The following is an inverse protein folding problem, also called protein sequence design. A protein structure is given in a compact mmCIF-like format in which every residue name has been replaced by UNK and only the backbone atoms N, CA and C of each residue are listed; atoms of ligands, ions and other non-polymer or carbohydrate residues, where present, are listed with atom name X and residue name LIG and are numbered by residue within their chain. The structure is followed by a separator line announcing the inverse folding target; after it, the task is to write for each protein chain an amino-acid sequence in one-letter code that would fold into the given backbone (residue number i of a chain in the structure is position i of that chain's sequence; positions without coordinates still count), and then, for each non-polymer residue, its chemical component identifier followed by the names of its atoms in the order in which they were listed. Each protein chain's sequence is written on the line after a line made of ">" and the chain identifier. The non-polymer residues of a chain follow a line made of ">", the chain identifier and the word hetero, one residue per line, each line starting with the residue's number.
data_IF_789804542930
#
_entry.id   IF_789804542930
#
_cell.length_a   1.000
_cell.length_b   1.000
_cell.length_c   1.000
_cell.angle_alpha   90.00
_cell.angle_beta   90.00
_cell.angle_gamma   90.00
#
_symmetry.space_group_name_H-M   'P 1'
#
loop_
_entity.id
_entity.type
_entity.pdbx_description
1 polymer ?
#
# COMPACT_ATOMS: atom_id res chain seq x y z
N UNK A 1 15.44 -2.32 22.42
CA UNK A 1 16.40 -2.52 21.13
C UNK A 1 16.18 -1.41 20.62
N UNK A 2 16.67 -0.54 20.00
CA UNK A 2 16.75 0.73 19.18
C UNK A 2 16.75 0.08 17.85
N UNK A 3 15.62 0.69 16.52
CA UNK A 3 15.82 0.51 15.29
C UNK A 3 16.67 0.71 14.69
N UNK A 4 17.31 0.70 13.52
CA UNK A 4 18.23 1.40 12.58
C UNK A 4 18.34 1.55 11.55
N UNK A 5 18.06 1.97 10.74
CA UNK A 5 17.88 2.69 9.22
C UNK A 5 19.37 2.49 8.39
N UNK A 6 19.18 1.57 7.78
CA UNK A 6 19.86 1.81 6.59
C UNK A 6 19.47 1.81 5.38
N UNK A 7 20.07 2.65 4.12
CA UNK A 7 19.74 3.17 3.16
C UNK A 7 20.60 3.42 2.13
N UNK A 8 20.36 3.44 0.79
CA UNK A 8 21.24 3.84 0.06
C UNK A 8 20.76 5.42 -0.43
N UNK A 9 21.56 6.39 -0.32
CA UNK A 9 20.69 7.84 -0.76
C UNK A 9 21.82 8.34 -2.07
N UNK A 10 20.87 8.63 -3.09
CA UNK A 10 21.37 8.84 -4.42
C UNK A 10 20.81 10.53 -4.50
N UNK A 11 20.15 11.15 -3.47
CA UNK A 11 19.24 12.14 -3.91
C UNK A 11 18.02 12.37 -5.38
N UNK A 12 17.72 11.22 -4.92
CA UNK A 12 16.47 10.98 -6.06
C UNK A 12 15.13 10.98 -4.93
N UNK A 13 13.95 11.59 -5.65
CA UNK A 13 12.64 11.46 -4.61
C UNK A 13 12.21 10.29 -4.19
N UNK A 14 12.53 9.60 -4.77
CA UNK A 14 12.22 8.73 -4.14
C UNK A 14 12.97 7.82 -3.06
N UNK A 15 14.22 8.63 -3.12
CA UNK A 15 14.91 8.24 -1.53
C UNK A 15 14.26 8.80 -0.41
N UNK A 16 13.79 10.32 -1.00
CA UNK A 16 13.28 11.06 0.15
C UNK A 16 11.99 10.05 0.44
N UNK A 17 10.68 9.15 -0.34
CA UNK A 17 10.01 8.50 0.14
C UNK A 17 10.45 7.62 0.83
N UNK A 18 11.48 6.66 0.83
CA UNK A 18 12.20 5.68 0.92
C UNK A 18 12.59 6.08 2.67
N UNK A 19 12.94 6.61 2.71
CA UNK A 19 13.66 7.50 3.96
C UNK A 19 12.18 7.85 4.98
N UNK A 20 11.14 8.19 4.39
CA UNK A 20 10.03 8.51 4.94
C UNK A 20 9.15 7.45 5.61
N UNK A 21 9.26 6.36 4.48
CA UNK A 21 8.69 4.69 4.95
C UNK A 21 9.65 4.10 5.83
N UNK A 22 10.57 4.24 6.25
CA UNK A 22 11.61 3.69 6.81
C UNK A 22 11.54 4.30 8.53
N UNK A 23 11.64 5.64 8.21
CA UNK A 23 11.03 6.39 9.63
C UNK A 23 10.09 5.80 10.35
N UNK A 24 9.16 5.65 9.02
CA UNK A 24 7.66 5.20 10.39
C UNK A 24 7.60 3.89 10.76
N UNK A 25 8.45 2.95 10.05
CA UNK A 25 9.02 1.63 11.32
C UNK A 25 9.52 1.93 12.01
N UNK A 26 10.12 2.73 11.90
CA UNK A 26 10.86 2.82 13.30
C UNK A 26 10.22 3.74 14.04
N UNK A 27 9.19 4.52 14.25
CA UNK A 27 8.10 4.92 14.77
C UNK A 27 7.53 3.95 15.58
N UNK A 28 6.74 3.54 14.43
CA UNK A 28 5.72 2.57 14.50
C UNK A 28 6.36 1.42 15.82
N UNK A 29 7.45 1.05 15.40
CA UNK A 29 8.36 0.16 16.70
C UNK A 29 8.65 0.76 18.26
N UNK A 30 8.92 2.04 18.17
CA UNK A 30 9.17 2.70 19.29
C UNK A 30 7.33 2.98 20.17
N UNK A 31 6.65 2.83 19.31
CA UNK A 31 4.87 2.79 20.01
C UNK A 31 4.45 1.52 20.52
N UNK A 32 4.86 0.64 19.73
CA UNK A 32 4.70 -0.87 20.51
C UNK A 32 5.70 -1.47 21.21
N UNK A 33 6.98 -0.98 21.59
CA UNK A 33 6.95 -1.42 22.42
C UNK A 33 7.07 -1.35 24.03
N UNK A 34 6.18 -0.62 23.90
CA UNK A 34 5.70 -0.11 25.38
C UNK A 34 4.89 -1.31 25.78
N UNK A 35 4.27 -2.30 24.80
CA UNK A 35 3.39 -3.30 25.05
C UNK A 35 4.13 -4.44 25.38
N UNK A 36 5.45 -4.48 25.95
CA UNK A 36 6.28 -5.77 25.51
C UNK A 36 6.57 -6.60 25.02
N UNK A 37 7.68 -7.58 24.60
CA UNK A 37 8.27 -8.49 23.94
C UNK A 37 7.30 -9.02 23.26
N UNK A 38 6.22 -9.82 23.83
CA UNK A 38 4.95 -10.53 23.17
C UNK A 38 4.40 -9.67 22.26
N UNK A 39 4.17 -8.23 22.19
CA UNK A 39 3.26 -7.66 21.54
C UNK A 39 4.36 -6.49 20.74
N UNK A 40 5.20 -7.08 20.84
CA UNK A 40 6.28 -5.75 19.66
C UNK A 40 6.21 -6.06 18.34
N UNK A 41 5.29 -7.41 17.86
CA UNK A 41 5.30 -7.43 16.27
C UNK A 41 3.90 -6.87 16.00
N UNK A 42 3.30 -5.71 15.31
CA UNK A 42 2.52 -5.58 14.87
C UNK A 42 1.46 -7.09 13.78
N UNK A 43 0.16 -7.01 13.46
CA UNK A 43 -0.43 -7.76 12.58
C UNK A 43 0.25 -7.41 11.08
N UNK A 44 0.19 -8.43 10.41
CA UNK A 44 0.60 -8.43 9.24
C UNK A 44 0.07 -7.11 8.76
N UNK A 45 -1.13 -7.29 8.47
CA UNK A 45 -1.99 -5.66 7.54
C UNK A 45 -1.46 -4.66 7.80
N UNK A 46 -1.45 -4.57 9.13
CA UNK A 46 -1.02 -2.98 10.09
C UNK A 46 0.66 -2.71 9.93
N UNK A 47 1.49 -3.56 9.63
CA UNK A 47 3.17 -3.36 9.79
C UNK A 47 3.31 -2.37 8.72
N UNK A 48 2.61 -2.34 7.82
CA UNK A 48 2.75 -0.99 6.62
C UNK A 48 2.47 0.45 6.66
N UNK A 49 1.00 0.22 7.97
CA UNK A 49 0.23 1.52 7.75
C UNK A 49 1.33 2.65 7.96
N UNK A 50 2.44 2.91 9.15
CA UNK A 50 2.86 3.70 9.63
C UNK A 50 4.07 4.51 8.27
N UNK A 51 4.47 2.95 7.57
CA UNK A 51 5.25 3.57 6.64
C UNK A 51 4.74 4.10 5.75
N UNK A 52 3.74 3.94 5.09
CA UNK A 52 2.84 4.14 3.86
C UNK A 52 2.50 5.29 4.12
N UNK A 53 1.64 6.15 5.27
CA UNK A 53 1.49 6.88 6.01
C UNK A 53 2.22 8.26 6.05
N UNK A 54 3.49 8.28 6.61
CA UNK A 54 4.70 9.16 6.40
C UNK A 54 5.46 9.34 4.82
N UNK A 55 4.88 8.08 4.29
CA UNK A 55 5.41 8.18 2.42
C UNK A 55 4.14 9.58 2.42
N UNK A 56 3.06 9.12 2.53
CA UNK A 56 1.90 10.32 2.25
C UNK A 56 1.92 11.37 3.07
N UNK A 57 2.73 11.63 4.15
CA UNK A 57 2.81 12.99 4.58
C UNK A 57 3.72 13.91 3.48
N UNK A 58 4.72 12.87 3.43
CA UNK A 58 5.69 13.82 3.02
C UNK A 58 5.67 14.03 1.31
N UNK A 59 5.12 12.98 0.59
CA UNK A 59 4.51 13.39 -0.61
C UNK A 59 3.07 14.26 -0.73
N UNK A 60 2.66 14.65 0.20
CA UNK A 60 1.96 16.00 -0.11
C UNK A 60 2.73 17.47 0.11
N UNK A 61 3.48 17.16 0.85
CA UNK A 61 4.33 18.15 1.07
C UNK A 61 5.07 19.03 0.08
N UNK A 62 5.63 17.56 -0.42
CA UNK A 62 6.72 17.58 -1.70
C UNK A 62 5.62 18.73 -3.33
N UNK A 63 4.27 17.70 -3.11
CA UNK A 63 3.10 18.23 -3.71
C UNK A 63 2.96 20.10 -4.11
N UNK A 64 2.44 19.88 -2.29
CA UNK A 64 2.09 21.77 -2.05
C UNK A 64 3.20 22.56 -2.49
N UNK A 65 4.79 22.08 -2.49
CA UNK A 65 5.66 22.96 -2.77
C UNK A 65 6.09 22.68 -4.03
N UNK A 66 5.74 22.09 -4.73
CA UNK A 66 5.57 21.73 -6.68
C UNK A 66 5.36 22.87 -7.24
N UNK A 67 5.62 23.75 -7.81
CA UNK A 67 4.87 24.92 -8.74
C UNK A 67 4.93 24.92 -10.30
N UNK A 68 5.87 23.82 -10.74
CA UNK A 68 6.21 23.68 -11.66
C UNK A 68 4.83 22.56 -12.54
N UNK A 69 4.38 22.98 -13.23
CA UNK A 69 3.58 21.63 -13.68
C UNK A 69 4.05 19.96 -14.15
N UNK A 70 4.71 20.22 -15.20
CA UNK A 70 5.89 19.39 -15.84
C UNK A 70 6.30 18.19 -14.16
N UNK A 71 6.93 18.96 -13.33
CA UNK A 71 7.21 18.33 -12.09
C UNK A 71 6.33 17.86 -10.92
N UNK A 72 5.40 18.47 -11.37
CA UNK A 72 4.03 18.26 -10.51
C UNK A 72 3.50 17.10 -11.15
N UNK A 73 3.38 16.75 -12.50
CA UNK A 73 3.12 15.67 -13.02
C UNK A 73 3.83 14.41 -12.90
N UNK A 74 4.54 14.79 -13.10
CA UNK A 74 5.46 13.72 -12.66
C UNK A 74 5.48 13.23 -11.24
N UNK A 75 5.81 14.03 -10.54
CA UNK A 75 5.13 13.39 -9.08
C UNK A 75 4.16 12.14 -8.60
N UNK A 76 3.05 13.14 -9.32
CA UNK A 76 1.99 12.34 -8.93
C UNK A 76 1.52 10.92 -9.83
N UNK A 77 2.78 11.10 -11.10
CA UNK A 77 2.46 9.60 -11.80
C UNK A 77 3.31 8.79 -11.37
N UNK A 78 4.46 9.28 -10.65
CA UNK A 78 4.75 7.59 -10.11
C UNK A 78 4.09 7.37 -8.56
N UNK A 79 3.63 8.81 -7.92
CA UNK A 79 2.88 8.00 -6.72
C UNK A 79 1.67 7.32 -7.23
N UNK A 80 1.07 7.69 -7.98
CA UNK A 80 -0.41 6.83 -8.84
C UNK A 80 0.06 5.77 -9.53
N UNK A 81 1.61 5.52 -10.31
CA UNK A 81 1.71 4.21 -10.57
C UNK A 81 1.74 2.81 -8.93
N UNK A 82 2.78 3.71 -8.35
CA UNK A 82 3.09 2.87 -6.42
C UNK A 82 1.57 2.69 -6.07
N UNK A 83 0.59 3.20 -6.20
CA UNK A 83 -0.63 3.11 -5.25
C UNK A 83 -1.10 2.14 -6.08
N UNK A 84 -1.32 1.88 -7.97
CA UNK A 84 -2.19 0.75 -8.50
C UNK A 84 -0.78 -0.28 -8.38
N UNK A 85 0.05 -0.52 -7.96
CA UNK A 85 0.95 -1.46 -7.69
C UNK A 85 0.64 -1.89 -6.22
N UNK A 86 0.74 -1.15 -5.59
CA UNK A 86 0.30 -1.72 -4.33
C UNK A 86 -1.56 -2.12 -3.89
N UNK A 87 -2.02 -1.50 -4.48
CA UNK A 87 -3.91 -1.79 -4.36
C UNK A 87 -3.89 -2.93 -5.47
N UNK A 88 -3.66 -2.79 -6.38
CA UNK A 88 -4.43 -3.66 -7.58
C UNK A 88 -3.70 -4.68 -7.87
N UNK A 89 -2.64 -4.65 -8.04
CA UNK A 89 -1.23 -5.45 -8.87
C UNK A 89 -1.47 -6.49 -7.72
N UNK A 90 -0.84 -6.08 -6.14
CA UNK A 90 -0.80 -7.16 -4.82
C UNK A 90 -2.29 -8.00 -4.27
N UNK A 91 -3.48 -7.41 -4.78
CA UNK A 91 -4.80 -8.21 -4.83
C UNK A 91 -4.77 -9.41 -5.84
N UNK A 92 -4.32 -8.99 -7.28
CA UNK A 92 -3.87 -9.83 -8.17
C UNK A 92 -2.98 -10.82 -8.14
N UNK A 93 -1.85 -11.10 -7.24
CA UNK A 93 -1.00 -11.62 -6.69
C UNK A 93 -1.43 -12.65 -5.39
N UNK A 94 -2.19 -11.90 -4.62
CA UNK A 94 -3.35 -12.80 -4.21
C UNK A 94 -3.91 -13.63 -4.51
N UNK A 95 -5.21 -13.40 -5.61
CA UNK A 95 -5.90 -14.49 -6.28
C UNK A 95 -5.24 -15.64 -7.07
N UNK A 96 -3.59 -15.23 -7.39
CA UNK A 96 -3.02 -16.38 -8.35
C UNK A 96 -2.67 -17.11 -6.92
N UNK A 97 -1.69 -16.66 -6.02
CA UNK A 97 -1.46 -17.62 -4.82
C UNK A 97 -2.83 -18.17 -4.11
N UNK A 98 -4.05 -17.46 -3.79
CA UNK A 98 -5.09 -18.29 -3.68
C UNK A 98 -5.26 -19.35 -4.49
N UNK A 99 -5.60 -19.44 -6.02
CA UNK A 99 -5.85 -20.17 -7.14
C UNK A 99 -4.86 -21.66 -6.78
N UNK A 100 -3.38 -21.14 -6.71
CA UNK A 100 -2.51 -21.97 -7.17
C UNK A 100 -2.30 -23.29 -5.75
N UNK A 101 -2.50 -22.45 -4.14
CA UNK A 101 -2.92 -23.53 -3.28
C UNK A 101 -4.22 -24.33 -3.46
N UNK A 102 -5.22 -23.57 -3.91
CA UNK A 102 -6.77 -24.71 -3.83
C UNK A 102 -6.32 -25.38 -5.11
N UNK A 103 -6.13 -25.77 -6.23
CA UNK A 103 -5.75 -26.35 -7.34
C UNK A 103 -4.51 -27.76 -6.36
N UNK A 104 -3.32 -27.20 -6.29
CA UNK A 104 -2.35 -27.81 -5.13
C UNK A 104 -2.98 -28.59 -3.98
N UNK A 105 -3.72 -28.26 -3.59
CA UNK A 105 -4.74 -29.52 -2.28
C UNK A 105 -5.64 -30.52 -3.00
N UNK A 106 -5.97 -30.42 -4.61
CA UNK A 106 -6.48 -31.32 -4.87
C UNK A 106 -5.34 -32.36 -5.46
N UNK A 107 -4.19 -31.86 -6.09
CA UNK A 107 -3.47 -32.41 -7.40
C UNK A 107 -2.33 -32.05 -7.30
N UNK A 108 -1.14 -32.39 -8.15
CA UNK A 108 -0.30 -31.93 -8.22
C UNK A 108 -0.11 -30.53 -9.44
N UNK A 109 0.54 -29.76 -9.44
CA UNK A 109 -0.06 -28.43 -10.38
C UNK A 109 1.61 -28.29 -11.11
N UNK A 110 1.33 -28.36 -12.31
CA UNK A 110 2.04 -28.30 -13.17
C UNK A 110 2.79 -26.71 -13.31
N UNK A 111 3.99 -26.79 -14.12
CA UNK A 111 4.65 -25.36 -14.06
C UNK A 111 3.96 -24.35 -15.12
N UNK A 112 3.41 -25.02 -16.00
CA UNK A 112 2.21 -24.49 -16.99
C UNK A 112 0.97 -24.19 -16.67
N UNK A 113 0.33 -25.32 -15.33
CA UNK A 113 -1.05 -24.67 -15.36
C UNK A 113 -0.54 -23.56 -13.77
N UNK A 114 0.22 -23.33 -13.56
CA UNK A 114 1.32 -22.09 -12.36
C UNK A 114 1.39 -20.87 -13.54
N UNK A 115 1.70 -21.00 -14.49
CA UNK A 115 2.05 -19.70 -15.58
C UNK A 115 0.54 -19.37 -16.40
N UNK A 116 -0.42 -20.08 -16.75
CA UNK A 116 -2.06 -19.94 -16.82
C UNK A 116 -2.40 -19.45 -15.50
N UNK A 117 -2.57 -19.81 -14.69
CA UNK A 117 -3.01 -19.02 -13.54
C UNK A 117 -2.48 -17.26 -13.48
N UNK A 118 -1.26 -17.29 -13.48
CA UNK A 118 -0.93 -16.19 -13.23
C UNK A 118 -1.25 -15.15 -14.24
N UNK A 119 -0.90 -15.64 -15.81
CA UNK A 119 -1.45 -15.09 -16.80
C UNK A 119 -2.90 -14.40 -17.04
N UNK A 120 -4.03 -15.09 -16.28
CA UNK A 120 -5.32 -14.98 -16.73
C UNK A 120 -5.47 -14.13 -15.15
N UNK A 121 -4.74 -13.97 -13.99
CA UNK A 121 -5.13 -12.81 -12.96
C UNK A 121 -4.32 -11.80 -13.71
N UNK A 122 -3.20 -11.68 -14.23
CA UNK A 122 -2.92 -10.69 -14.38
C UNK A 122 -3.67 -9.76 -15.52
N UNK A 123 -4.16 -10.14 -16.65
CA UNK A 123 -4.92 -9.95 -17.59
C UNK A 123 -6.43 -9.08 -16.77
N UNK A 124 -6.51 -10.35 -15.63
CA UNK A 124 -8.03 -9.38 -15.47
C UNK A 124 -7.91 -8.64 -14.28
N UNK A 125 -6.65 -8.14 -14.07
CA UNK A 125 -6.72 -7.50 -12.94
C UNK A 125 -6.37 -6.02 -14.01
N UNK A 126 -5.10 -6.18 -14.69
CA UNK A 126 -4.95 -5.11 -15.62
C UNK A 126 -6.04 -4.45 -16.94
N UNK A 127 -7.36 -5.32 -16.68
CA UNK A 127 -7.79 -5.45 -17.93
C UNK A 127 -7.71 -5.31 -19.31
N UNK A 128 -8.10 -4.84 -20.11
CA UNK A 128 -7.67 -4.35 -21.70
C UNK A 128 -6.99 -3.20 -22.29
N UNK A 129 -6.31 -2.67 -21.16
CA UNK A 129 -5.55 -1.08 -21.15
C UNK A 129 -4.24 -1.65 -21.25
N UNK A 130 -3.63 -3.29 -20.30
CA UNK A 130 -2.33 -3.41 -20.77
C UNK A 130 -2.39 -4.55 -21.45
N UNK A 131 -1.26 -4.87 -22.52
CA UNK A 131 -1.30 -6.30 -22.91
C UNK A 131 -0.62 -7.17 -22.03
N UNK A 132 -0.44 -8.62 -21.64
CA UNK A 132 0.16 -8.98 -20.62
C UNK A 132 0.56 -10.37 -21.78
N UNK A 133 1.39 -10.28 -22.35
CA UNK A 133 2.06 -11.11 -23.37
C UNK A 133 2.42 -12.42 -22.70
N UNK A 134 3.37 -13.29 -23.34
CA UNK A 134 3.76 -14.89 -22.95
C UNK A 134 4.77 -14.70 -22.14
N UNK A 135 5.82 -13.60 -22.46
CA UNK A 135 6.85 -13.12 -22.05
C UNK A 135 7.00 -13.46 -20.45
N UNK A 136 5.38 -12.29 -20.40
CA UNK A 136 5.12 -12.20 -18.49
C UNK A 136 4.74 -13.43 -17.70
N UNK A 137 4.82 -15.04 -18.68
CA UNK A 137 4.20 -16.21 -17.94
C UNK A 137 5.11 -16.95 -16.49
N UNK A 138 6.39 -16.03 -16.63
CA UNK A 138 7.17 -16.38 -15.15
C UNK A 138 7.49 -15.31 -13.91
N UNK A 139 7.29 -14.45 -14.17
CA UNK A 139 7.23 -13.52 -13.44
C UNK A 139 7.01 -14.24 -11.89
N UNK A 140 5.84 -14.76 -11.59
CA UNK A 140 5.18 -15.06 -10.85
C UNK A 140 6.36 -15.78 -9.84
N UNK A 141 7.85 -16.27 -10.25
CA UNK A 141 8.60 -17.04 -9.72
C UNK A 141 9.62 -16.16 -9.23
N UNK A 142 9.46 -14.80 -9.92
CA UNK A 142 10.27 -13.80 -8.77
C UNK A 142 10.12 -13.05 -7.90
N UNK A 143 8.39 -13.49 -7.23
CA UNK A 143 8.21 -12.83 -5.99
C UNK A 143 8.25 -13.51 -4.66
N UNK A 144 8.96 -13.46 -4.14
CA UNK A 144 9.66 -13.97 -3.10
C UNK A 144 8.59 -14.30 -1.85
N UNK A 145 7.94 -13.60 -2.18
CA UNK A 145 6.45 -13.59 -0.96
C UNK A 145 5.54 -15.16 -1.30
N UNK A 146 5.59 -15.32 -2.46
CA UNK A 146 5.36 -16.66 -2.79
C UNK A 146 5.26 -17.64 -1.94
N UNK A 147 6.86 -17.84 -1.99
CA UNK A 147 8.25 -19.03 -1.16
C UNK A 147 8.14 -18.76 0.02
N UNK A 148 8.24 -17.52 0.85
CA UNK A 148 8.93 -16.94 2.08
C UNK A 148 8.19 -16.78 3.01
N UNK A 149 7.30 -16.39 2.71
CA UNK A 149 5.67 -15.48 3.06
C UNK A 149 4.48 -15.52 2.73
N UNK A 150 3.98 -16.78 2.40
CA UNK A 150 2.62 -17.30 1.69
C UNK A 150 1.64 -16.25 2.77
N UNK A 151 0.69 -16.24 1.37
CA UNK A 151 -0.76 -15.24 1.69
C UNK A 151 -0.17 -13.57 2.27
N UNK A 152 1.00 -13.26 2.16
CA UNK A 152 1.71 -12.16 2.84
C UNK A 152 0.53 -10.58 2.13
N UNK A 153 0.89 -10.62 0.66
CA UNK A 153 0.82 -9.89 -0.48
C UNK A 153 -0.30 -8.95 -0.27
N UNK A 154 -1.41 -9.42 0.50
CA UNK A 154 -2.69 -8.97 0.59
C UNK A 154 -3.04 -7.47 1.49
N UNK A 155 -1.72 -7.39 2.23
CA UNK A 155 -1.26 -6.91 3.36
C UNK A 155 -0.73 -5.32 3.09
N UNK A 156 -0.18 -5.61 1.52
CA UNK A 156 0.01 -4.19 1.10
C UNK A 156 -1.33 -3.67 0.92
N UNK A 157 -2.07 -4.02 0.08
CA UNK A 157 -3.43 -3.18 -0.17
C UNK A 157 -4.08 -2.88 0.77
N UNK A 158 -4.49 -3.81 1.67
CA UNK A 158 -4.65 -3.50 2.87
C UNK A 158 -4.28 -2.26 3.62
N UNK A 159 -3.01 -2.27 4.05
CA UNK A 159 -2.16 -1.45 4.31
C UNK A 159 -2.91 0.23 3.25
N UNK A 160 -1.94 0.17 2.68
CA UNK A 160 -2.70 1.22 1.73
C UNK A 160 -3.43 2.18 1.19
N UNK A 161 -4.74 0.87 1.28
CA UNK A 161 -6.24 1.60 1.56
C UNK A 161 -6.50 2.15 2.83
N UNK A 162 -5.85 2.02 4.02
CA UNK A 162 -6.37 2.34 5.31
C UNK A 162 -5.58 3.47 5.32
N UNK A 163 -4.15 3.29 4.67
CA UNK A 163 -3.55 4.91 5.25
C UNK A 163 -4.18 6.27 3.97
N UNK A 164 -5.04 5.66 2.76
CA UNK A 164 -5.63 6.50 2.18
C UNK A 164 -6.71 6.82 2.93
N UNK A 165 -7.34 5.85 3.12
CA UNK A 165 -8.60 6.68 4.11
C UNK A 165 -8.44 7.26 5.54
N UNK A 166 -7.39 7.25 6.19
CA UNK A 166 -6.89 7.84 7.59
C UNK A 166 -6.22 9.01 7.14
N UNK A 167 -5.79 9.91 5.76
CA UNK A 167 -5.43 10.88 5.16
C UNK A 167 -6.47 11.32 4.70
N UNK A 168 -7.16 10.69 3.86
CA UNK A 168 -8.78 11.51 3.64
C UNK A 168 -9.78 11.77 4.83
N UNK A 169 -9.97 11.34 6.07
CA UNK A 169 -10.34 11.83 7.17
C UNK A 169 -9.64 12.98 7.80
N UNK A 170 -7.93 12.41 7.87
CA UNK A 170 -7.45 14.06 8.44
C UNK A 170 -7.52 14.99 7.83
N UNK A 171 -7.67 14.98 6.32
CA UNK A 171 -7.82 16.43 5.43
C UNK A 171 -9.42 16.56 5.57
N UNK A 172 -10.46 16.21 5.49
CA UNK A 172 -11.64 16.56 5.85
C UNK A 172 -11.55 17.12 7.64
N UNK A 173 -10.62 17.13 7.93
CA UNK A 173 -10.69 18.20 9.64
C UNK A 173 -12.13 17.55 10.32
N UNK A 174 -12.53 16.28 10.05
CA UNK A 174 -13.72 15.70 11.10
C UNK A 174 -13.41 15.07 12.49
N UNK A 175 -12.19 14.84 12.63
CA UNK A 175 -11.89 13.82 13.43
C UNK A 175 -10.75 14.98 14.68
N UNK A 176 -11.13 14.97 15.55
CA UNK A 176 -10.31 16.23 16.54
C UNK A 176 -8.74 15.54 17.24
N UNK A 177 -8.12 15.86 17.56
CA UNK A 177 -6.70 15.35 17.99
C UNK A 177 -6.60 14.53 17.13
N UNK A 178 -6.29 14.06 15.96
CA UNK A 178 -6.12 13.00 14.96
C UNK A 178 -4.68 13.22 15.44
N UNK A 179 -3.63 13.61 15.45
CA UNK A 179 -2.61 12.84 15.75
C UNK A 179 -2.34 12.26 17.05
N UNK A 180 -2.30 12.67 17.78
CA UNK A 180 -2.58 12.07 19.53
C UNK A 180 -3.41 10.70 18.78
N UNK A 181 -4.85 10.23 18.53
CA UNK A 181 -5.54 9.26 17.90
C UNK A 181 -4.64 8.42 16.75
N UNK A 182 -4.06 8.51 16.19
CA UNK A 182 -2.94 8.26 15.46
C UNK A 182 -2.01 7.54 15.55
N UNK A 183 -1.11 7.92 16.28
CA UNK A 183 -0.53 7.55 17.53
C UNK A 183 -0.54 6.54 18.72
N UNK A 184 -1.94 6.19 19.03
CA UNK A 184 -2.65 5.66 19.57
C UNK A 184 -2.58 4.34 18.79
N UNK A 185 -3.18 4.56 17.69
CA UNK A 185 -3.76 3.48 17.01
C UNK A 185 -2.51 2.78 16.44
N UNK A 186 -1.33 2.96 16.04
CA UNK A 186 0.04 2.96 15.37
C UNK A 186 0.37 1.88 17.39
N UNK A 187 0.03 1.99 18.49
CA UNK A 187 0.97 1.49 19.58
C UNK A 187 -0.19 0.51 19.70
N UNK A 188 -1.43 0.35 19.04
CA UNK A 188 -2.46 -0.73 19.21
C UNK A 188 -2.66 -1.72 18.31
N UNK A 189 -1.56 -1.37 17.12
CA UNK A 189 -2.15 -2.71 16.04
C UNK A 189 -1.32 -3.53 16.32
N UNK A 190 -0.72 -3.97 17.34
CA UNK A 190 -0.50 -5.85 17.68
C UNK A 190 -1.45 -5.88 18.55
N UNK A 191 -2.24 -5.88 19.47
CA UNK A 191 -3.43 -6.21 20.71
C UNK A 191 -4.99 -5.65 20.43
N UNK A 192 -4.71 -4.62 19.68
CA UNK A 192 -5.85 -3.83 19.48
C UNK A 192 -7.03 -4.63 18.43
N UNK A 193 -8.10 -5.20 18.62
CA UNK A 193 -9.30 -5.26 17.38
C UNK A 193 -9.14 -3.91 16.67
N UNK A 194 -9.47 -4.41 15.13
CA UNK A 194 -9.74 -3.49 13.93
C UNK A 194 -10.83 -2.74 14.07
N UNK A 195 -11.78 -2.62 14.31
CA UNK A 195 -13.06 -2.24 14.69
C UNK A 195 -13.08 -1.20 15.79
N UNK A 196 -11.96 -1.50 16.58
CA UNK A 196 -11.91 -0.79 18.00
C UNK A 196 -10.81 0.18 17.87
N UNK A 197 -9.48 0.03 17.28
CA UNK A 197 -8.71 1.12 16.82
C UNK A 197 -8.79 1.68 15.78
N UNK A 198 -10.04 1.49 14.90
CA UNK A 198 -10.26 2.56 13.66
C UNK A 198 -11.33 2.90 14.21
N UNK A 199 -12.37 3.03 15.03
CA UNK A 199 -13.70 3.29 15.32
C UNK A 199 -13.20 5.05 15.69
N UNK A 200 -12.29 5.43 16.53
CA UNK A 200 -12.16 7.19 16.53
C UNK A 200 -12.00 7.57 15.32
N UNK A 201 -12.18 7.19 14.06
CA UNK A 201 -11.29 7.86 12.85
C UNK A 201 -13.36 7.68 11.73
N UNK A 202 -14.14 7.07 12.73
CA UNK A 202 -15.39 6.43 11.73
C UNK A 202 -14.66 5.55 10.53
N UNK A 203 -13.75 4.87 11.07
CA UNK A 203 -13.61 3.90 9.50
C UNK A 203 -13.82 2.15 10.12
N UNK A 204 -14.39 1.59 9.39
CA UNK A 204 -14.77 0.41 9.13
C UNK A 204 -14.45 -0.62 8.53
N UNK A 205 -13.37 -1.33 8.63
CA UNK A 205 -12.97 -2.42 7.71
C UNK A 205 -14.11 -3.24 7.10
N UNK A 206 -14.92 -3.96 7.63
CA UNK A 206 -16.02 -4.43 7.22
C UNK A 206 -17.01 -3.64 6.28
N UNK A 207 -17.05 -2.82 6.00
CA UNK A 207 -17.76 -1.79 5.23
C UNK A 207 -17.51 -1.41 3.55
N UNK A 208 -17.97 -1.61 2.37
CA UNK A 208 -17.41 -0.85 1.21
C UNK A 208 -16.85 0.25 1.42
N UNK A 209 -17.32 0.94 2.47
CA UNK A 209 -17.49 2.43 2.33
C UNK A 209 -15.49 3.13 2.73
N UNK A 210 -15.41 1.82 3.89
CA UNK A 210 -14.26 1.77 3.73
C UNK A 210 -12.98 2.32 2.77
N UNK A 211 -13.24 1.10 2.08
CA UNK A 211 -12.66 0.82 0.43
C UNK A 211 -12.60 1.52 -0.25
N UNK A 212 -14.08 2.06 -0.62
CA UNK A 212 -13.70 3.37 -1.82
C UNK A 212 -13.43 4.69 -0.97
N UNK A 213 -13.42 4.84 0.37
CA UNK A 213 -12.89 6.19 0.73
C UNK A 213 -11.18 6.16 0.15
N UNK A 214 -10.67 5.26 0.88
CA UNK A 214 -9.37 4.89 -0.23
C UNK A 214 -8.75 5.04 -1.35
N UNK A 215 -9.85 4.80 -2.06
CA UNK A 215 -9.92 4.15 -3.72
C UNK A 215 -10.21 5.73 -4.35
N UNK A 216 -11.41 6.45 -3.53
CA UNK A 216 -11.28 8.22 -4.11
C UNK A 216 -9.98 9.08 -4.29
N UNK A 217 -9.36 8.43 -2.92
CA UNK A 217 -7.65 9.20 -3.37
C UNK A 217 -7.09 9.09 -4.70
N UNK A 218 -7.10 7.52 -4.60
CA UNK A 218 -6.15 7.44 -5.78
C UNK A 218 -6.96 8.01 -6.93
N UNK A 219 -8.03 8.18 -7.55
CA UNK A 219 -9.41 8.71 -8.42
C UNK A 219 -8.63 10.29 -8.65
N UNK A 220 -8.63 10.90 -7.38
CA UNK A 220 -8.22 12.46 -7.62
C UNK A 220 -7.01 12.45 -7.97
N UNK A 221 -5.90 11.86 -7.55
CA UNK A 221 -4.73 12.18 -8.47
C UNK A 221 -4.83 11.80 -9.95
N UNK A 222 -5.86 10.82 -10.35
CA UNK A 222 -5.86 10.37 -11.85
C UNK A 222 -6.35 11.50 -11.95
N UNK A 223 -7.63 12.37 -11.87
CA UNK A 223 -7.84 13.21 -12.43
C UNK A 223 -7.49 14.68 -12.80
N UNK A 224 -6.28 14.99 -11.35
CA UNK A 224 -5.78 15.86 -11.47
C UNK A 224 -4.44 15.20 -12.86
N UNK A 225 -4.02 14.27 -12.97
CA UNK A 225 -2.98 13.64 -14.10
C UNK A 225 -3.94 14.22 -15.44
N UNK A 226 -4.75 13.97 -15.57
CA UNK A 226 -5.67 14.09 -16.88
C UNK A 226 -5.55 15.63 -16.90
N UNK A 227 -5.83 16.44 -15.80
CA UNK A 227 -5.86 18.32 -15.89
C UNK A 227 -4.52 18.33 -16.51
N UNK A 228 -3.59 17.81 -16.13
CA UNK A 228 -2.30 18.22 -16.20
C UNK A 228 -1.41 18.05 -17.70
N UNK A 229 -2.18 16.87 -18.08
CA UNK A 229 -1.63 16.19 -19.04
C UNK A 229 -2.60 17.14 -20.64
N UNK A 230 -3.52 17.31 -19.99
CA UNK A 230 -4.41 18.46 -21.06
C UNK A 230 -3.64 19.87 -21.17
N UNK A 231 -3.31 20.38 -20.20
CA UNK A 231 -2.99 21.49 -19.91
C UNK A 231 -1.28 21.50 -20.34
N UNK A 232 -0.58 20.83 -20.38
CA UNK A 232 0.96 20.18 -20.74
C UNK A 232 0.70 19.97 -22.70
N UNK A 233 -0.31 19.39 -22.76
CA UNK A 233 -0.19 18.99 -24.34
C UNK A 233 0.60 17.83 -24.75
N UNK A 234 0.97 16.94 -23.90
CA UNK A 234 2.03 15.73 -23.94
C UNK A 234 0.61 14.81 -24.87
#
# INVERSE_FOLDING_TARGET
>A
MHPYLFLNFVGKQNDVLTLAHELGHGCHHQLRIKNGELNERSRMTTEEVASVFGEMLVFQDMLKNTTDDKARLCLIASKVNDMINTAVRQIAFHFFETRAHAERKLSEVSEERLCQIWLEEMKSSLGNYVEVGDDCRYIWSQVGHFFFLPFYVYAYSFADCLVNSLYQVKQEGMVPDFADKYLHLLSQTAIGEYEQILKPFDLNPNSPDFWNKGLKLISSYIDELERLDKKLKL
#
